data_IF_542510289267
#
_entry.id   IF_542510289267
#
_cell.length_a   1.000
_cell.length_b   1.000
_cell.length_c   1.000
_cell.angle_alpha   90.00
_cell.angle_beta   90.00
_cell.angle_gamma   90.00
#
_symmetry.space_group_name_H-M   'P 1'
#
loop_
_entity.id
_entity.type
_entity.pdbx_description
1 polymer ?
#
# COMPACT_ATOMS: atom_id res chain seq x y z
N UNK A 1 -67.25 -6.54 -41.99
CA UNK A 1 -67.06 -5.96 -40.90
C UNK A 1 -65.32 -6.32 -40.01
N UNK A 2 -64.58 -6.79 -39.84
CA UNK A 2 -63.15 -7.87 -39.47
C UNK A 2 -62.43 -6.81 -39.91
N UNK A 3 -62.08 -5.87 -41.16
CA UNK A 3 -61.59 -5.08 -41.49
C UNK A 3 -61.50 -3.91 -40.23
N UNK A 4 -62.73 -3.27 -40.08
CA UNK A 4 -62.91 -2.50 -38.79
C UNK A 4 -62.21 -2.27 -37.42
N UNK A 5 -62.44 -4.15 -37.12
CA UNK A 5 -61.59 -4.35 -35.63
C UNK A 5 -60.36 -4.03 -35.78
N UNK A 6 -59.63 -4.61 -36.83
CA UNK A 6 -58.36 -4.16 -36.56
C UNK A 6 -57.65 -2.85 -36.89
N UNK A 7 -58.51 -2.33 -37.17
CA UNK A 7 -58.18 -0.75 -37.05
C UNK A 7 -58.15 0.19 -35.43
N UNK A 8 -58.51 -0.81 -35.10
CA UNK A 8 -59.24 0.05 -33.53
C UNK A 8 -58.17 -0.08 -32.67
N UNK A 9 -57.69 -1.56 -33.02
CA UNK A 9 -56.62 -2.72 -31.95
C UNK A 9 -55.56 -1.50 -32.46
N UNK A 10 -55.19 -1.40 -32.85
CA UNK A 10 -53.70 -0.38 -33.07
C UNK A 10 -53.09 0.66 -32.32
N UNK A 11 -54.26 1.64 -32.24
CA UNK A 11 -53.91 2.86 -31.40
C UNK A 11 -54.34 2.84 -30.10
N UNK A 12 -55.20 2.06 -29.21
CA UNK A 12 -55.28 1.43 -28.33
C UNK A 12 -53.78 0.64 -27.83
N UNK A 13 -53.60 -0.29 -28.62
CA UNK A 13 -52.17 -0.71 -28.14
C UNK A 13 -51.16 0.65 -28.29
N UNK A 14 -51.08 1.41 -28.91
CA UNK A 14 -50.09 2.59 -29.22
C UNK A 14 -50.56 3.40 -27.85
N UNK A 15 -51.70 3.74 -27.19
CA UNK A 15 -51.85 4.07 -26.28
C UNK A 15 -51.60 3.44 -25.01
N UNK A 16 -51.91 2.12 -24.98
CA UNK A 16 -51.39 1.48 -23.55
C UNK A 16 -49.78 1.50 -23.55
N UNK A 17 -49.16 1.24 -24.46
CA UNK A 17 -48.13 1.18 -24.85
C UNK A 17 -47.06 3.29 -23.94
N UNK A 18 -47.89 4.00 -24.47
CA UNK A 18 -47.53 5.16 -24.16
C UNK A 18 -48.05 5.73 -22.70
N UNK A 19 -48.95 4.70 -21.73
CA UNK A 19 -49.54 4.90 -20.86
C UNK A 19 -48.73 3.83 -19.63
N UNK A 20 -48.09 2.94 -20.45
CA UNK A 20 -47.10 1.87 -20.23
C UNK A 20 -45.33 2.51 -19.98
N UNK A 21 -45.69 3.06 -20.63
CA UNK A 21 -44.47 4.19 -20.90
C UNK A 21 -44.11 4.76 -19.53
N UNK A 22 -44.97 4.34 -18.67
CA UNK A 22 -45.25 4.76 -17.37
C UNK A 22 -43.36 5.88 -17.15
N UNK A 23 -43.40 7.40 -16.97
CA UNK A 23 -43.10 7.84 -16.41
C UNK A 23 -41.21 7.48 -15.37
N UNK A 24 -40.87 6.79 -17.09
CA UNK A 24 -39.51 6.85 -16.96
C UNK A 24 -38.76 8.05 -17.03
N UNK A 25 -38.36 8.30 -15.08
CA UNK A 25 -38.23 9.90 -15.03
C UNK A 25 -36.36 8.96 -15.20
N UNK A 26 -36.09 9.63 -16.16
CA UNK A 26 -34.15 9.40 -15.75
C UNK A 26 -33.80 10.34 -14.87
N UNK A 27 -33.68 11.36 -14.63
CA UNK A 27 -33.29 11.84 -13.91
C UNK A 27 -33.24 11.42 -12.10
N UNK A 28 -34.95 11.17 -11.90
CA UNK A 28 -35.03 10.32 -10.84
C UNK A 28 -34.34 8.54 -10.71
N UNK A 29 -34.25 8.12 -11.53
CA UNK A 29 -33.38 6.69 -11.95
C UNK A 29 -31.52 7.29 -11.15
N UNK A 30 -31.49 8.07 -12.27
CA UNK A 30 -29.84 8.50 -12.00
C UNK A 30 -29.57 8.67 -10.71
N UNK A 31 -30.53 10.11 -10.16
CA UNK A 31 -30.24 10.03 -8.44
C UNK A 31 -30.75 8.91 -7.81
N UNK A 32 -31.39 8.01 -7.76
CA UNK A 32 -31.59 6.63 -7.06
C UNK A 32 -30.33 5.91 -7.40
N UNK A 33 -29.70 5.48 -8.76
CA UNK A 33 -28.51 4.99 -8.45
C UNK A 33 -27.17 5.39 -8.00
N UNK A 34 -27.01 6.99 -7.76
CA UNK A 34 -25.97 7.76 -7.65
C UNK A 34 -26.11 7.23 -6.22
N UNK A 35 -27.05 7.55 -5.32
CA UNK A 35 -27.84 7.35 -3.77
C UNK A 35 -27.60 5.94 -3.76
N UNK A 36 -27.70 4.68 -4.13
CA UNK A 36 -27.21 3.52 -4.12
C UNK A 36 -25.98 3.32 -4.16
N UNK A 37 -24.89 3.93 -5.03
CA UNK A 37 -23.73 3.85 -5.19
C UNK A 37 -22.89 4.33 -4.21
N UNK A 38 -23.50 5.33 -3.46
CA UNK A 38 -22.93 6.70 -2.04
C UNK A 38 -23.14 5.19 -1.14
N UNK A 39 -24.16 4.80 -0.99
CA UNK A 39 -24.52 3.95 0.55
C UNK A 39 -23.56 2.52 0.33
N UNK A 40 -22.92 2.01 -0.66
CA UNK A 40 -22.32 1.40 -1.03
C UNK A 40 -20.85 1.43 -0.73
N UNK A 41 -20.19 2.48 -1.36
CA UNK A 41 -19.03 2.95 -0.95
C UNK A 41 -18.93 3.21 0.31
N UNK A 42 -20.07 3.93 1.08
CA UNK A 42 -20.06 4.26 2.50
C UNK A 42 -19.67 2.67 3.25
N UNK A 43 -20.43 1.38 2.95
CA UNK A 43 -20.24 0.31 3.26
C UNK A 43 -19.12 -0.07 3.68
N UNK A 44 -18.49 0.02 2.60
CA UNK A 44 -17.33 -0.32 2.07
C UNK A 44 -16.18 0.24 3.09
N UNK A 45 -16.13 1.68 2.99
CA UNK A 45 -15.52 2.53 3.76
C UNK A 45 -15.85 2.58 5.53
N UNK A 46 -16.45 1.67 6.12
CA UNK A 46 -17.16 1.46 7.52
C UNK A 46 -16.25 0.35 7.34
N UNK A 47 -16.51 -0.34 7.11
CA UNK A 47 -15.59 -1.90 7.13
C UNK A 47 -14.21 -1.86 6.82
N UNK A 48 -13.60 -1.37 6.04
CA UNK A 48 -12.55 -0.59 5.87
C UNK A 48 -11.87 -0.09 7.53
N UNK A 49 -12.76 0.92 8.11
CA UNK A 49 -12.48 1.43 9.37
C UNK A 49 -12.35 0.55 10.55
N UNK A 50 -13.64 -0.19 10.26
CA UNK A 50 -13.54 -2.09 11.51
C UNK A 50 -12.33 -2.29 11.67
N UNK A 51 -11.47 -2.77 9.73
CA UNK A 51 -10.47 -3.73 10.32
C UNK A 51 -9.36 -2.96 10.80
N UNK A 52 -9.34 -1.66 10.46
CA UNK A 52 -8.20 -0.85 11.13
C UNK A 52 -8.47 -0.55 12.70
N UNK A 53 -9.70 -0.32 13.31
CA UNK A 53 -9.88 -0.29 15.06
C UNK A 53 -9.65 -1.52 15.47
N UNK A 54 -9.92 -2.71 14.29
CA UNK A 54 -9.70 -3.77 15.10
C UNK A 54 -8.08 -4.52 15.41
N UNK A 55 -7.43 -3.25 14.03
CA UNK A 55 -5.96 -4.03 13.94
C UNK A 55 -5.26 -2.82 14.63
N UNK A 56 -5.71 -1.97 15.19
CA UNK A 56 -4.79 -1.27 15.86
C UNK A 56 -5.37 -0.42 17.23
N UNK A 57 -6.52 -0.79 17.45
CA UNK A 57 -6.76 0.08 18.96
C UNK A 57 -5.85 -0.57 19.90
N UNK A 58 -5.67 -1.77 20.46
CA UNK A 58 -4.70 -2.12 21.61
C UNK A 58 -3.40 -1.73 21.74
N UNK A 59 -2.85 -1.36 19.98
CA UNK A 59 -1.79 -0.64 20.00
C UNK A 59 -1.80 0.60 20.28
N UNK A 60 -2.61 1.12 19.54
CA UNK A 60 -2.72 2.97 20.18
C UNK A 60 -3.03 2.89 21.62
N UNK A 61 -3.67 1.84 22.29
CA UNK A 61 -3.47 2.42 24.13
C UNK A 61 -5.16 2.14 23.48
N UNK A 62 -6.31 2.73 22.93
CA UNK A 62 -7.42 2.73 22.78
C UNK A 62 -8.74 1.41 22.42
N UNK A 63 -9.90 2.35 23.39
CA UNK A 63 -10.74 1.29 23.05
C UNK A 63 -11.42 1.06 21.98
N UNK A 64 -11.39 -0.20 21.05
CA UNK A 64 -11.89 -0.86 20.12
C UNK A 64 -13.33 -0.42 19.44
N UNK A 65 -14.11 -0.01 20.78
CA UNK A 65 -15.21 0.98 20.08
C UNK A 65 -14.97 2.36 19.73
N UNK A 66 -14.43 2.91 20.34
CA UNK A 66 -14.23 4.37 19.40
C UNK A 66 -13.69 3.97 18.00
N UNK A 67 -14.61 5.61 16.96
CA UNK A 67 -14.05 5.47 15.83
C UNK A 67 -12.36 6.27 15.59
N UNK A 68 -11.57 5.45 15.50
CA UNK A 68 -10.21 5.73 15.71
C UNK A 68 -9.75 6.32 13.97
N UNK A 69 -10.41 5.57 13.41
CA UNK A 69 -9.52 6.01 11.72
C UNK A 69 -10.88 6.73 10.99
N UNK A 70 -10.69 7.71 9.68
CA UNK A 70 -11.35 8.28 8.90
C UNK A 70 -10.84 7.03 7.01
N UNK A 71 -11.86 6.42 6.39
CA UNK A 71 -11.24 6.18 5.31
C UNK A 71 -12.56 6.80 4.44
N UNK A 72 -11.72 7.54 3.47
CA UNK A 72 -12.20 8.12 2.42
C UNK A 72 -11.68 8.24 0.75
N UNK A 73 -12.19 8.67 -0.22
CA UNK A 73 -11.45 9.03 -1.38
C UNK A 73 -11.29 7.45 -2.48
N UNK A 74 -12.46 6.59 -1.71
CA UNK A 74 -12.66 5.01 -2.52
C UNK A 74 -12.87 5.23 -3.46
N UNK A 75 -11.79 4.04 -4.30
CA UNK A 75 -11.55 4.24 -5.92
C UNK A 75 -12.05 3.01 -6.15
N UNK A 76 -11.62 2.84 -7.24
CA UNK A 76 -11.71 1.44 -8.37
C UNK A 76 -10.67 1.65 -9.49
N UNK A 77 -9.78 0.52 -9.96
CA UNK A 77 -9.09 0.19 -10.66
C UNK A 77 -9.97 0.76 -12.57
N UNK A 78 -8.61 1.13 -13.26
CA UNK A 78 -9.18 1.48 -14.35
C UNK A 78 -10.03 0.13 -14.96
N UNK A 79 -11.12 0.70 -15.82
CA UNK A 79 -11.93 -0.14 -17.07
C UNK A 79 -12.66 -1.15 -15.37
N UNK A 80 -12.82 -1.02 -14.22
CA UNK A 80 -13.09 -2.01 -13.28
C UNK A 80 -14.79 -0.97 -13.11
N UNK A 81 -15.36 -2.18 -13.24
CA UNK A 81 -17.17 -1.77 -12.61
C UNK A 81 -17.25 -1.66 -11.08
N UNK A 82 -17.93 -0.67 -10.61
CA UNK A 82 -18.16 -0.63 -8.83
C UNK A 82 -18.53 -1.77 -8.33
N UNK A 83 -17.98 -2.47 -7.07
CA UNK A 83 -18.14 -3.31 -6.77
C UNK A 83 -17.92 -4.97 -7.10
N UNK A 84 -17.24 -5.11 -8.01
CA UNK A 84 -17.07 -6.22 -9.43
C UNK A 84 -15.41 -6.90 -8.12
N UNK A 85 -14.98 -7.60 -8.68
CA UNK A 85 -13.92 -8.42 -8.46
C UNK A 85 -12.42 -7.61 -8.40
N UNK A 86 -12.05 -7.19 -7.38
CA UNK A 86 -10.74 -6.43 -7.72
C UNK A 86 -10.20 -5.71 -6.75
N UNK A 87 -9.45 -5.11 -6.55
CA UNK A 87 -8.66 -4.36 -5.56
C UNK A 87 -9.52 -2.87 -5.57
N UNK A 88 -9.33 -2.36 -4.40
CA UNK A 88 -10.40 -0.70 -4.32
C UNK A 88 -9.51 0.08 -3.36
N UNK A 89 -9.07 0.80 -3.73
CA UNK A 89 -7.93 1.73 -2.95
C UNK A 89 -8.67 2.71 -2.22
N UNK A 90 -8.25 3.20 -1.08
CA UNK A 90 -9.02 4.65 -0.41
C UNK A 90 -8.00 5.17 0.22
N UNK A 91 -8.03 5.92 0.77
CA UNK A 91 -7.14 6.90 2.00
C UNK A 91 -7.77 6.62 3.13
N UNK A 92 -6.75 6.85 3.95
CA UNK A 92 -7.20 6.62 5.39
C UNK A 92 -6.08 7.54 6.34
N UNK A 93 -7.25 8.10 7.47
CA UNK A 93 -6.55 9.23 8.08
C UNK A 93 -6.71 8.35 10.05
N UNK A 94 -5.66 8.38 10.36
CA UNK A 94 -5.72 8.53 12.10
C UNK A 94 -6.29 9.82 12.57
N UNK A 95 -7.42 9.73 13.70
CA UNK A 95 -7.63 10.71 14.43
C UNK A 95 -7.22 11.08 15.84
N UNK A 96 -6.23 10.29 16.78
CA UNK A 96 -4.95 10.73 17.61
C UNK A 96 -3.64 11.74 16.43
N UNK A 97 -3.79 12.77 17.61
CA UNK A 97 -2.96 13.89 16.95
C UNK A 97 -1.85 13.50 16.63
N UNK A 98 -1.40 12.88 17.41
CA UNK A 98 0.31 12.15 17.04
C UNK A 98 0.80 11.38 15.79
N UNK A 99 -0.72 11.06 15.61
CA UNK A 99 -0.75 10.21 13.83
C UNK A 99 -1.15 11.30 12.53
N UNK A 100 -1.55 12.07 13.24
CA UNK A 100 -2.51 13.00 12.31
C UNK A 100 -2.08 12.88 10.41
N UNK A 101 -1.28 11.63 10.01
CA UNK A 101 -0.93 11.61 8.41
C UNK A 101 -2.16 10.56 7.63
N UNK A 102 -2.13 11.38 6.57
CA UNK A 102 -2.89 10.62 5.74
C UNK A 102 -2.00 9.10 5.53
N UNK A 103 -3.20 8.08 4.80
CA UNK A 103 -1.95 6.52 4.68
C UNK A 103 -2.66 5.96 3.95
N UNK A 104 -2.35 5.05 3.13
CA UNK A 104 -3.33 3.87 1.57
C UNK A 104 -3.98 3.13 2.17
N UNK A 105 -4.95 2.40 2.15
CA UNK A 105 -5.68 1.67 2.68
C UNK A 105 -6.42 0.75 1.12
N UNK A 106 -6.36 -0.37 1.05
CA UNK A 106 -6.33 -1.18 0.19
C UNK A 106 -7.98 -2.16 0.76
N UNK A 107 -8.62 -2.51 -0.13
CA UNK A 107 -9.44 -3.91 0.35
C UNK A 107 -9.61 -4.53 -1.22
N UNK A 108 -9.30 -6.24 -1.63
CA UNK A 108 -10.00 -6.90 -2.09
C UNK A 108 -11.47 -7.67 -2.41
N UNK A 109 -11.92 -6.97 -3.17
CA UNK A 109 -13.16 -8.09 -3.03
C UNK A 109 -13.40 -8.93 -4.19
N UNK A 110 -13.75 -10.21 -3.71
CA UNK A 110 -13.92 -11.40 -4.15
C UNK A 110 -15.11 -11.78 -5.77
N UNK A 111 -16.23 -11.36 -5.06
CA UNK A 111 -17.38 -11.37 -6.12
C UNK A 111 -18.15 -9.89 -6.04
N UNK A 112 -18.71 -9.71 -4.90
CA UNK A 112 -19.77 -8.83 -4.53
C UNK A 112 -19.51 -8.11 -3.20
N UNK A 113 -20.05 -7.06 -3.02
CA UNK A 113 -20.19 -6.28 -1.65
C UNK A 113 -20.50 -7.14 -0.37
N UNK A 114 -20.89 -8.06 -0.47
CA UNK A 114 -21.24 -8.82 1.09
C UNK A 114 -19.68 -10.22 0.97
N UNK A 115 -18.71 -10.16 0.48
CA UNK A 115 -17.47 -10.95 0.04
C UNK A 115 -16.31 -10.01 0.35
N UNK A 116 -15.43 -9.55 0.82
CA UNK A 116 -14.47 -8.75 1.50
C UNK A 116 -14.26 -9.61 1.59
N UNK A 117 -12.55 -9.48 0.73
CA UNK A 117 -11.28 -10.28 1.14
C UNK A 117 -9.85 -9.49 1.31
N UNK A 118 -9.26 -9.87 1.35
CA UNK A 118 -7.86 -9.54 1.71
C UNK A 118 -7.89 -7.30 2.13
N UNK A 119 -7.64 -7.23 3.28
CA UNK A 119 -7.76 -6.03 3.56
C UNK A 119 -6.13 -5.42 3.99
N UNK A 120 -5.23 -4.26 3.34
CA UNK A 120 -3.95 -3.85 3.53
C UNK A 120 -4.50 -2.25 3.70
N UNK A 121 -3.21 -1.79 5.14
CA UNK A 121 -2.81 -0.99 4.72
C UNK A 121 -1.80 -0.34 5.55
N UNK A 122 -1.05 0.75 5.22
CA UNK A 122 0.13 1.53 5.31
C UNK A 122 0.16 2.18 6.80
N UNK A 123 -0.65 1.99 7.50
CA UNK A 123 -0.36 2.32 9.21
C UNK A 123 0.58 1.79 9.76
N UNK A 124 0.79 0.59 9.46
CA UNK A 124 1.89 -0.53 10.25
C UNK A 124 3.47 0.45 10.19
N UNK A 125 3.76 0.99 8.89
CA UNK A 125 5.10 1.56 8.50
C UNK A 125 4.90 3.00 9.10
N UNK A 126 3.42 3.81 9.52
CA UNK A 126 3.31 4.84 10.47
C UNK A 126 4.16 4.65 11.87
N UNK A 127 3.61 3.35 12.40
CA UNK A 127 3.35 3.02 13.90
C UNK A 127 5.07 2.83 14.18
N UNK A 128 5.74 1.94 12.93
CA UNK A 128 7.02 1.11 12.92
C UNK A 128 8.08 1.79 12.20
N UNK A 129 7.91 1.74 11.26
CA UNK A 129 8.96 2.51 10.57
C UNK A 129 10.39 3.62 11.44
N UNK A 130 9.81 4.04 12.30
CA UNK A 130 11.13 4.82 12.78
C UNK A 130 11.74 3.86 13.78
N UNK A 131 10.77 2.86 14.61
CA UNK A 131 11.73 2.21 15.17
C UNK A 131 13.17 1.18 14.36
N UNK A 132 12.05 0.45 13.62
CA UNK A 132 12.94 -0.26 12.30
C UNK A 132 14.27 0.49 11.37
N UNK A 133 14.05 2.15 11.73
CA UNK A 133 15.04 2.78 11.17
C UNK A 133 16.03 3.29 12.47
N UNK A 134 15.96 3.07 12.97
CA UNK A 134 16.48 3.52 14.85
C UNK A 134 17.38 2.27 14.63
N UNK A 135 17.34 1.17 14.84
CA UNK A 135 17.14 -0.13 14.76
C UNK A 135 18.41 -0.57 13.56
N UNK A 136 18.46 0.24 12.44
CA UNK A 136 18.77 -0.09 11.23
C UNK A 136 20.05 0.91 11.84
N UNK A 137 20.08 1.98 11.95
CA UNK A 137 21.27 3.42 12.37
C UNK A 137 22.25 2.69 13.50
N UNK A 138 21.74 2.09 14.54
CA UNK A 138 22.24 1.77 15.53
C UNK A 138 22.92 0.64 14.93
N UNK A 139 22.54 -0.63 14.19
CA UNK A 139 23.11 -1.43 13.63
C UNK A 139 24.48 -0.59 12.66
N UNK A 140 24.32 0.07 11.97
CA UNK A 140 25.23 0.63 11.43
C UNK A 140 26.34 1.88 11.93
N UNK A 141 26.42 2.14 12.50
CA UNK A 141 27.03 3.02 13.18
C UNK A 141 28.02 1.47 14.27
N UNK A 142 27.90 0.87 14.83
CA UNK A 142 28.41 -0.54 15.19
C UNK A 142 29.49 -0.83 14.29
N UNK A 143 29.26 -0.56 13.34
CA UNK A 143 30.27 -0.82 11.94
C UNK A 143 30.96 0.56 11.67
N UNK A 144 31.28 1.40 12.44
CA UNK A 144 32.04 3.00 12.29
C UNK A 144 32.25 3.61 11.16
N UNK A 145 30.89 3.04 10.33
CA UNK A 145 30.74 3.65 8.57
C UNK A 145 30.21 5.43 9.02
N UNK A 146 31.09 6.13 8.22
CA UNK A 146 30.54 7.61 8.83
C UNK A 146 29.83 7.86 7.60
N UNK A 147 30.05 7.41 6.49
CA UNK A 147 29.08 8.23 5.31
C UNK A 147 27.63 6.74 5.00
N UNK A 148 26.71 6.91 5.36
CA UNK A 148 25.77 6.69 5.85
C UNK A 148 24.56 6.85 5.42
N UNK A 149 23.98 7.04 4.11
CA UNK A 149 22.03 8.02 4.18
C UNK A 149 21.38 6.62 4.44
N UNK A 150 20.52 6.20 5.24
CA UNK A 150 19.23 5.99 5.20
C UNK A 150 18.11 5.99 4.79
N UNK A 151 17.56 5.52 3.61
CA UNK A 151 16.25 6.08 3.02
C UNK A 151 15.12 5.40 3.41
N UNK A 152 14.08 6.28 3.91
CA UNK A 152 12.61 5.10 3.99
C UNK A 152 12.14 5.87 3.37
N UNK A 153 11.19 5.07 2.39
CA UNK A 153 10.31 5.11 1.51
C UNK A 153 9.04 4.30 1.63
N UNK A 154 8.32 5.82 2.89
CA UNK A 154 7.31 4.91 3.27
C UNK A 154 6.00 5.21 2.90
N UNK A 155 5.91 5.91 1.47
CA UNK A 155 4.43 6.20 0.52
C UNK A 155 4.29 5.35 -0.51
N UNK A 156 4.76 4.58 -0.79
CA UNK A 156 4.69 3.79 -2.19
C UNK A 156 4.40 2.78 -1.88
N UNK A 157 4.48 1.78 -1.24
CA UNK A 157 3.78 0.59 -1.17
C UNK A 157 3.03 0.50 0.31
N UNK A 158 2.17 -0.15 0.08
CA UNK A 158 1.35 -0.73 1.64
C UNK A 158 2.05 -1.45 2.00
N UNK A 159 2.49 -1.35 3.46
CA UNK A 159 3.61 -2.15 4.29
C UNK A 159 2.58 -2.67 5.61
N UNK A 160 2.94 -3.86 5.79
CA UNK A 160 1.65 -4.60 6.57
C UNK A 160 2.15 -5.77 7.85
N UNK A 161 3.53 -5.97 7.61
CA UNK A 161 4.28 -6.68 8.64
C UNK A 161 6.43 -5.88 8.23
N UNK A 162 6.83 -6.04 9.55
CA UNK A 162 8.19 -5.76 9.77
C UNK A 162 9.15 -6.37 8.87
N UNK A 163 9.70 -7.22 7.79
CA UNK A 163 9.51 -7.84 6.86
C UNK A 163 10.12 -6.99 5.62
N UNK A 164 8.78 -6.59 5.49
CA UNK A 164 8.55 -5.29 4.16
C UNK A 164 8.81 -3.82 4.76
N UNK A 165 8.44 -3.82 5.93
CA UNK A 165 9.39 -2.63 6.21
C UNK A 165 10.94 -2.40 6.33
N UNK A 166 11.63 -3.70 6.39
CA UNK A 166 13.02 -3.58 6.03
C UNK A 166 13.29 -3.58 4.72
N UNK A 167 12.55 -4.38 3.88
CA UNK A 167 12.96 -4.51 2.39
C UNK A 167 12.42 -2.80 1.96
N UNK A 168 11.57 -2.23 2.43
CA UNK A 168 11.53 -0.66 2.44
C UNK A 168 12.49 0.21 2.46
N UNK A 169 13.22 0.01 3.48
CA UNK A 169 14.67 0.83 4.12
C UNK A 169 15.38 0.93 2.98
N UNK A 170 16.11 1.55 2.88
CA UNK A 170 17.80 1.48 1.80
C UNK A 170 19.16 2.10 2.32
N UNK A 171 19.35 1.26 2.90
CA UNK A 171 21.33 1.83 2.92
C UNK A 171 21.71 2.28 2.15
N UNK A 172 22.16 3.70 2.05
CA UNK A 172 23.11 3.73 1.15
C UNK A 172 24.15 4.35 1.81
N UNK A 173 26.01 3.76 1.11
CA UNK A 173 26.89 4.02 1.69
C UNK A 173 28.19 4.51 0.32
N UNK A 174 29.19 4.83 1.37
CA UNK A 174 30.39 4.87 0.83
C UNK A 174 31.60 3.87 1.75
N UNK A 175 32.12 3.28 1.45
CA UNK A 175 33.31 2.80 2.03
C UNK A 175 35.00 2.81 1.84
N UNK A 176 35.41 3.21 2.46
CA UNK A 176 36.72 3.05 1.78
C UNK A 176 37.76 2.29 2.63
N UNK A 177 38.69 1.85 2.34
CA UNK A 177 39.24 0.95 3.05
C UNK A 177 41.04 0.63 2.39
N UNK A 178 41.77 0.90 3.80
CA UNK A 178 42.98 0.36 3.58
C UNK A 178 43.83 -1.35 3.70
N UNK A 179 42.81 -1.32 4.79
CA UNK A 179 43.54 -2.62 5.28
C UNK A 179 42.24 -3.99 5.15
N UNK A 180 42.86 -4.89 4.68
CA UNK A 180 42.13 -6.28 5.22
C UNK A 180 40.93 -6.19 6.29
N UNK A 181 41.65 -5.85 7.31
CA UNK A 181 40.77 -5.96 8.44
C UNK A 181 39.22 -4.83 8.35
N UNK A 182 39.46 -3.65 7.69
CA UNK A 182 38.76 -3.02 7.20
C UNK A 182 37.61 -3.61 6.46
N UNK A 183 38.41 -3.95 5.06
CA UNK A 183 37.17 -4.81 4.33
C UNK A 183 36.52 -5.98 4.66
N UNK A 184 36.88 -6.42 5.90
CA UNK A 184 36.20 -7.69 6.63
C UNK A 184 35.29 -7.15 7.41
N UNK A 185 35.31 -5.60 8.14
CA UNK A 185 34.26 -5.21 8.90
C UNK A 185 32.76 -4.70 8.01
N UNK A 186 33.27 -4.63 6.30
CA UNK A 186 32.30 -3.66 5.70
C UNK A 186 31.48 -5.35 5.23
N UNK A 187 32.23 -6.36 5.09
CA UNK A 187 31.91 -7.33 4.47
C UNK A 187 30.66 -7.89 5.25
N UNK A 188 30.94 -8.09 6.67
CA UNK A 188 30.38 -8.07 8.17
C UNK A 188 28.75 -7.62 7.95
N UNK A 189 29.54 -6.49 8.17
CA UNK A 189 27.95 -5.32 7.71
C UNK A 189 27.01 -5.92 6.73
N UNK A 190 27.67 -6.15 5.40
CA UNK A 190 26.59 -6.60 4.60
C UNK A 190 25.94 -7.81 4.88
N UNK A 191 26.78 -8.87 5.03
CA UNK A 191 25.78 -10.18 5.51
C UNK A 191 24.85 -9.91 6.69
N UNK A 192 24.90 -9.00 7.88
CA UNK A 192 24.33 -8.70 8.33
C UNK A 192 22.81 -8.28 8.34
N UNK A 193 23.57 -7.17 7.12
CA UNK A 193 22.19 -6.33 6.21
C UNK A 193 21.40 -7.16 5.21
N UNK A 194 22.49 -8.70 4.79
CA UNK A 194 21.18 -9.16 3.95
C UNK A 194 20.19 -10.17 5.10
N UNK A 195 21.02 -10.69 5.94
CA UNK A 195 20.45 -11.93 7.14
C UNK A 195 19.03 -11.18 7.67
N UNK A 196 19.28 -9.59 7.36
CA UNK A 196 17.81 -8.81 8.24
C UNK A 196 16.92 -8.65 7.07
N UNK A 197 17.49 -8.55 6.11
CA UNK A 197 16.35 -8.67 5.24
C UNK A 197 16.48 -7.21 4.23
N UNK A 198 17.25 -6.34 4.94
CA UNK A 198 17.45 -4.84 4.34
C UNK A 198 17.92 -4.63 2.87
N UNK A 199 17.53 -3.66 1.96
CA UNK A 199 18.18 -3.61 0.73
C UNK A 199 19.14 -2.52 0.73
N UNK A 200 20.13 -2.86 0.34
CA UNK A 200 21.42 -1.50 0.59
C UNK A 200 22.00 -1.73 -0.80
N UNK A 201 22.90 -0.62 -0.59
CA UNK A 201 23.92 0.17 -2.01
C UNK A 201 24.76 0.83 -1.15
N UNK A 202 25.90 -0.35 -1.37
CA UNK A 202 27.53 0.33 -0.96
C UNK A 202 28.03 0.38 -1.73
N UNK A 203 28.76 1.44 -2.03
CA UNK A 203 30.15 1.87 -3.07
C UNK A 203 31.37 1.76 -2.54
N UNK A 204 31.75 0.64 -2.43
CA UNK A 204 33.37 0.58 -1.34
C UNK A 204 34.53 0.30 -2.68
N UNK A 205 35.42 1.39 -1.55
CA UNK A 205 37.15 1.31 -2.73
C UNK A 205 38.09 1.09 -1.74
N UNK A 206 38.75 0.68 -2.48
CA UNK A 206 40.69 0.33 -2.15
C UNK A 206 41.20 1.77 -2.71
N UNK A 207 41.83 1.95 -1.16
CA UNK A 207 42.41 3.52 -1.77
C UNK A 207 43.77 2.72 -1.69
N UNK A 208 44.55 1.57 -1.41
CA UNK A 208 45.52 1.22 -1.84
C UNK A 208 45.97 0.98 -3.20
N UNK A 209 44.70 0.28 -4.36
CA UNK A 209 44.84 -0.45 -5.69
C UNK A 209 43.83 0.90 -6.58
N UNK A 210 43.06 1.95 -5.89
CA UNK A 210 42.56 2.80 -6.75
C UNK A 210 41.37 2.09 -7.39
N UNK A 211 40.86 0.87 -6.67
CA UNK A 211 39.55 -0.09 -7.42
C UNK A 211 37.91 0.45 -6.47
N UNK A 212 37.60 0.46 -7.41
CA UNK A 212 36.07 1.20 -6.53
C UNK A 212 35.01 -0.23 -7.12
N UNK A 213 33.98 -0.41 -6.33
CA UNK A 213 32.90 -1.54 -7.07
C UNK A 213 31.61 -0.69 -5.83
N UNK A 214 30.47 -0.25 -6.56
CA UNK A 214 29.33 -0.18 -6.40
C UNK A 214 27.91 -1.57 -6.58
N UNK A 215 27.45 -1.92 -5.89
CA UNK A 215 27.17 -3.17 -5.60
C UNK A 215 25.67 -2.48 -4.90
N UNK A 216 24.82 -3.44 -5.27
CA UNK A 216 23.19 -3.29 -5.15
C UNK A 216 23.14 -4.90 -4.01
N UNK A 217 22.63 -5.25 -3.27
CA UNK A 217 22.40 -6.40 -2.14
C UNK A 217 23.54 -7.57 -2.73
N UNK A 218 25.03 -7.24 -2.75
CA UNK A 218 25.87 -7.95 -2.89
C UNK A 218 25.96 -8.80 -1.68
N UNK A 219 26.28 -9.88 -1.70
CA UNK A 219 27.40 -10.80 -0.94
C UNK A 219 28.54 -10.44 -0.79
N UNK A 220 28.90 -10.45 1.21
CA UNK A 220 30.28 -10.49 1.92
C UNK A 220 31.36 -11.31 0.64
N UNK A 221 30.92 -12.16 -0.45
CA UNK A 221 31.60 -13.32 -0.95
C UNK A 221 32.26 -12.73 -2.70
N UNK A 222 30.87 -12.19 -2.49
CA UNK A 222 31.29 -11.34 -4.04
C UNK A 222 32.06 -10.22 -4.05
N UNK A 223 32.18 -9.57 -2.66
CA UNK A 223 32.96 -8.25 -2.50
C UNK A 223 34.60 -8.85 -2.32
N UNK A 224 34.60 -9.90 -1.46
CA UNK A 224 35.96 -10.43 -1.59
C UNK A 224 36.65 -11.09 -2.74
N UNK A 225 36.16 -11.54 -3.46
CA UNK A 225 36.37 -11.78 -4.52
C UNK A 225 36.48 -10.55 -5.89
N UNK A 226 36.10 -9.69 -5.83
CA UNK A 226 36.28 -8.68 -6.30
C UNK A 226 37.52 -7.85 -5.89
N UNK A 227 37.96 -7.98 -4.97
CA UNK A 227 39.27 -6.83 -3.78
C UNK A 227 40.33 -7.84 -4.02
N UNK A 228 39.99 -9.27 -3.68
CA UNK A 228 41.34 -10.27 -4.01
C UNK A 228 41.37 -10.61 -5.21
N UNK A 229 40.61 -10.37 -6.46
CA UNK A 229 41.29 -11.21 -7.52
C UNK A 229 42.78 -9.62 -8.25
N UNK A 230 43.61 -9.96 -8.36
CA UNK A 230 44.96 -9.60 -9.01
C UNK A 230 44.57 -8.22 -9.97
#
# INVERSE_FOLDING_TARGET
MERFKRFLICPLLAVMLMLSGCFYDPDKLEAKNRAELEERKKTVTDYMETCLNEKYADVLGEDPSKKLFDVYDLSKGQNQAWFNRGTYPAKAKCRLDEYEVEFSVEIYMESNIKSFGTFKDSFYGILYGEEVKQDLEELVLDYSLTDIDIYYLPNEKIVTEEAELRENLYVFGKYSFSTPEELDTICELIDKLNELGYVHRIAISDETKSRGRSSNNSTSEEIREFFERD
#
